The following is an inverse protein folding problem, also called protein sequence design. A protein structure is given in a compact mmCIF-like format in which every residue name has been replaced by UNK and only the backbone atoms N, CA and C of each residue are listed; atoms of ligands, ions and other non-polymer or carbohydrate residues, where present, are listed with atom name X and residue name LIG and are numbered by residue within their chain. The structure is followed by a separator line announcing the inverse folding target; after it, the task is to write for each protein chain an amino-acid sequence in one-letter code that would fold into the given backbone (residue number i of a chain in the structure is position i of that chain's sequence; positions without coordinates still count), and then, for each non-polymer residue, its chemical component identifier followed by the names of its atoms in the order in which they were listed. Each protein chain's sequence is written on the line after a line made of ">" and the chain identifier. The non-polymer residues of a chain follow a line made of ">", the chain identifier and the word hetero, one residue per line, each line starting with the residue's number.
data_IF_292890443487
#
_entry.id   IF_292890443487
#
_cell.length_a   1.000
_cell.length_b   1.000
_cell.length_c   1.000
_cell.angle_alpha   90.00
_cell.angle_beta   90.00
_cell.angle_gamma   90.00
#
_symmetry.space_group_name_H-M   'P 1'
#
loop_
_entity.id
_entity.type
_entity.pdbx_description
1 polymer ?
#
# COMPACT_ATOMS: atom_id res chain seq x y z
N UNK A 1 42.32 12.05 68.05
CA UNK A 1 43.68 12.49 66.79
C UNK A 1 43.45 12.25 65.74
N UNK A 2 43.66 12.92 64.72
CA UNK A 2 43.76 14.34 64.49
C UNK A 2 42.83 14.34 63.02
N UNK A 3 41.85 15.25 62.71
CA UNK A 3 42.10 16.53 62.14
C UNK A 3 43.32 16.13 60.39
N UNK A 4 42.79 16.75 59.55
CA UNK A 4 42.34 17.96 58.92
C UNK A 4 41.52 18.26 57.24
N UNK A 5 41.21 18.90 57.02
CA UNK A 5 40.64 19.50 55.81
C UNK A 5 40.90 19.28 54.48
N UNK A 6 39.48 19.71 53.65
CA UNK A 6 39.51 20.08 52.22
C UNK A 6 40.43 21.26 51.58
N UNK A 7 39.58 21.78 50.46
CA UNK A 7 39.06 20.60 49.42
C UNK A 7 40.11 21.37 47.56
N UNK A 8 39.73 20.55 46.85
CA UNK A 8 39.48 21.25 45.52
C UNK A 8 38.52 20.97 44.37
N UNK A 9 38.45 22.39 43.75
CA UNK A 9 36.97 22.17 42.79
C UNK A 9 38.34 21.98 41.14
N UNK A 10 37.51 21.03 40.98
CA UNK A 10 38.00 20.88 39.34
C UNK A 10 36.63 20.96 38.26
N UNK A 11 36.25 22.05 37.91
CA UNK A 11 35.17 22.30 37.26
C UNK A 11 35.96 21.97 35.42
N UNK A 12 35.51 20.73 34.84
CA UNK A 12 35.36 19.71 33.57
C UNK A 12 34.42 20.20 33.43
N UNK A 13 34.61 21.66 31.34
CA UNK A 13 34.08 21.66 30.76
C UNK A 13 33.01 20.39 29.52
N UNK A 14 31.70 20.36 29.73
CA UNK A 14 31.72 19.42 28.75
C UNK A 14 31.27 20.33 27.43
N UNK A 15 32.48 20.22 26.23
CA UNK A 15 32.23 20.22 25.32
C UNK A 15 31.17 19.60 24.35
N UNK A 16 30.41 20.02 24.17
CA UNK A 16 29.63 19.35 23.09
C UNK A 16 29.60 18.90 21.56
N UNK A 17 30.32 17.92 21.64
CA UNK A 17 30.45 17.21 19.88
C UNK A 17 28.55 17.13 19.96
N UNK A 18 28.51 17.75 18.81
CA UNK A 18 27.53 18.15 18.09
C UNK A 18 28.09 17.10 16.83
N UNK A 19 27.10 15.83 17.10
CA UNK A 19 27.34 14.84 15.33
C UNK A 19 26.59 15.18 15.18
N UNK A 20 26.58 15.18 13.83
CA UNK A 20 26.53 15.66 12.15
C UNK A 20 25.29 14.22 11.88
N UNK A 21 24.32 14.69 12.31
CA UNK A 21 23.19 13.72 11.65
C UNK A 21 23.02 13.36 10.77
N UNK A 22 23.80 12.18 9.93
CA UNK A 22 24.15 11.40 8.81
C UNK A 22 22.26 11.27 8.30
N UNK A 23 22.03 11.79 7.49
CA UNK A 23 20.11 11.03 6.87
C UNK A 23 20.40 9.90 6.79
N UNK A 24 20.02 8.78 7.14
CA UNK A 24 20.25 7.28 7.26
C UNK A 24 19.72 7.19 5.61
N UNK A 25 20.85 6.83 5.16
CA UNK A 25 20.21 6.38 3.43
C UNK A 25 19.28 5.16 3.52
N UNK A 26 17.80 5.32 3.76
CA UNK A 26 16.97 4.40 3.11
C UNK A 26 17.73 3.39 2.63
N UNK A 27 18.55 2.05 2.62
CA UNK A 27 19.35 0.78 2.06
C UNK A 27 17.87 1.12 0.76
N UNK A 28 18.49 0.94 -0.85
CA UNK A 28 17.72 1.19 -1.75
C UNK A 28 17.10 -0.68 -1.49
N UNK A 29 15.36 -1.08 -1.97
CA UNK A 29 15.05 -2.10 -1.56
C UNK A 29 16.05 -3.39 -2.38
N UNK A 30 16.35 -4.51 -1.59
CA UNK A 30 17.10 -5.51 -2.24
C UNK A 30 16.52 -5.98 -3.15
N UNK A 31 17.19 -7.23 -4.05
CA UNK A 31 16.30 -8.17 -4.97
C UNK A 31 15.83 -9.25 -4.51
N UNK A 32 14.90 -9.26 -4.60
CA UNK A 32 13.85 -11.01 -4.27
C UNK A 32 13.64 -11.48 -5.58
N UNK A 33 13.67 -13.10 -5.35
CA UNK A 33 13.47 -13.94 -6.34
C UNK A 33 10.82 -13.58 -6.65
N UNK A 34 10.78 -13.62 -7.70
CA UNK A 34 9.96 -14.06 -8.37
C UNK A 34 9.13 -14.96 -8.89
N UNK A 35 8.17 -15.76 -8.07
CA UNK A 35 7.74 -17.39 -8.22
C UNK A 35 7.07 -17.12 -9.68
N UNK A 36 8.14 -17.94 -10.72
CA UNK A 36 7.46 -18.02 -12.08
C UNK A 36 6.89 -19.25 -11.66
N UNK A 37 5.29 -19.39 -11.97
CA UNK A 37 4.75 -20.80 -11.61
C UNK A 37 5.03 -21.77 -12.96
N UNK A 38 5.97 -22.89 -12.96
CA UNK A 38 6.17 -24.05 -14.02
C UNK A 38 6.99 -23.18 -15.28
N UNK A 39 8.18 -22.37 -14.63
CA UNK A 39 8.77 -21.98 -15.48
C UNK A 39 10.18 -22.66 -16.42
N UNK A 40 9.98 -24.31 -16.11
CA UNK A 40 10.61 -25.27 -16.98
C UNK A 40 9.57 -25.95 -17.30
N UNK A 41 8.26 -25.53 -17.59
CA UNK A 41 7.33 -26.18 -17.93
C UNK A 41 7.33 -27.61 -18.26
N UNK A 42 7.46 -28.45 -17.33
CA UNK A 42 7.58 -29.64 -16.82
C UNK A 42 6.27 -30.31 -16.37
N UNK A 43 4.93 -29.25 -15.77
CA UNK A 43 3.89 -29.64 -15.79
C UNK A 43 3.03 -28.89 -17.04
N UNK A 44 1.89 -30.14 -16.92
CA UNK A 44 1.75 -31.85 -16.90
C UNK A 44 2.50 -32.41 -17.18
N UNK A 45 2.99 -33.35 -16.38
CA UNK A 45 3.88 -34.34 -16.64
C UNK A 45 3.57 -34.91 -18.24
N UNK A 46 4.74 -35.18 -19.13
CA UNK A 46 4.65 -35.21 -20.74
C UNK A 46 4.58 -36.61 -20.51
N UNK A 47 3.74 -37.35 -21.40
CA UNK A 47 3.80 -38.76 -21.66
C UNK A 47 4.37 -38.92 -23.25
N UNK A 48 5.20 -39.35 -23.39
CA UNK A 48 6.16 -39.40 -24.13
C UNK A 48 6.77 -38.19 -24.94
N UNK A 49 7.98 -38.45 -25.65
CA UNK A 49 9.13 -37.15 -26.50
C UNK A 49 8.34 -36.16 -27.15
N UNK A 50 7.40 -36.47 -28.14
CA UNK A 50 6.54 -36.14 -29.57
C UNK A 50 6.03 -34.58 -28.85
N UNK A 51 6.02 -33.84 -29.78
CA UNK A 51 5.37 -32.60 -29.62
C UNK A 51 3.96 -32.38 -28.86
N UNK A 52 3.57 -31.40 -27.80
CA UNK A 52 2.20 -31.56 -27.00
C UNK A 52 1.38 -30.49 -27.51
N UNK A 53 0.35 -30.34 -27.48
CA UNK A 53 -0.59 -29.33 -27.30
C UNK A 53 -1.65 -29.14 -25.80
N UNK A 54 -1.13 -30.20 -25.17
CA UNK A 54 -1.52 -30.34 -23.98
C UNK A 54 -1.56 -28.95 -23.08
N UNK A 55 -2.22 -28.36 -22.54
CA UNK A 55 -2.05 -27.31 -22.15
C UNK A 55 -1.43 -27.82 -20.98
N UNK A 56 -0.01 -26.06 -20.90
CA UNK A 56 1.15 -25.82 -19.74
C UNK A 56 0.16 -25.38 -18.29
N UNK A 57 0.51 -26.18 -17.42
CA UNK A 57 0.13 -25.83 -15.95
C UNK A 57 0.54 -24.18 -15.86
N UNK A 58 -0.55 -23.16 -15.60
CA UNK A 58 -0.22 -21.89 -14.83
C UNK A 58 0.17 -20.91 -16.27
N UNK A 59 0.25 -21.51 -17.37
CA UNK A 59 0.26 -20.23 -18.74
C UNK A 59 -0.80 -20.54 -19.58
N UNK A 60 -1.17 -19.69 -20.32
CA UNK A 60 -1.99 -19.81 -21.54
C UNK A 60 -1.40 -19.39 -22.17
N UNK A 61 -2.20 -19.74 -23.34
CA UNK A 61 -2.37 -19.34 -24.67
C UNK A 61 -1.94 -20.78 -26.07
N UNK A 62 -1.42 -20.62 -27.29
CA UNK A 62 -1.83 -21.17 -28.27
C UNK A 62 -0.07 -21.53 -28.24
N UNK A 63 0.30 -23.23 -27.80
CA UNK A 63 2.13 -23.06 -28.20
C UNK A 63 2.14 -24.52 -28.03
N UNK A 64 3.05 -25.59 -28.42
CA UNK A 64 3.28 -26.78 -28.50
C UNK A 64 4.84 -26.67 -27.80
N UNK A 65 4.62 -28.01 -26.59
CA UNK A 65 5.64 -28.26 -25.92
C UNK A 65 6.12 -29.41 -26.43
N UNK A 66 7.55 -29.50 -26.20
CA UNK A 66 8.63 -30.01 -26.39
C UNK A 66 9.55 -31.00 -25.13
N UNK A 67 9.09 -32.15 -25.16
CA UNK A 67 10.16 -32.87 -23.96
C UNK A 67 11.62 -32.43 -24.01
N UNK A 68 12.58 -33.05 -22.94
CA UNK A 68 13.70 -31.69 -22.92
C UNK A 68 14.78 -33.07 -23.97
N UNK A 69 14.85 -34.36 -24.28
CA UNK A 69 15.07 -34.93 -25.56
C UNK A 69 14.49 -34.36 -26.46
N UNK A 70 13.12 -34.51 -26.98
CA UNK A 70 13.55 -33.57 -28.24
C UNK A 70 13.18 -32.32 -28.48
N UNK A 71 13.44 -31.49 -27.98
CA UNK A 71 13.93 -30.12 -27.68
C UNK A 71 15.54 -29.99 -27.42
N UNK A 72 15.88 -30.99 -27.79
CA UNK A 72 17.56 -31.12 -28.02
C UNK A 72 18.19 -30.88 -26.07
N UNK A 73 17.36 -30.72 -25.06
CA UNK A 73 18.02 -30.47 -23.23
C UNK A 73 18.01 -31.03 -22.79
N UNK A 74 19.35 -31.30 -21.76
CA UNK A 74 20.35 -32.13 -20.63
C UNK A 74 19.75 -31.90 -19.65
N UNK A 75 19.00 -30.81 -19.44
CA UNK A 75 19.13 -30.31 -17.96
C UNK A 75 17.52 -30.59 -17.54
N UNK A 76 16.77 -31.41 -18.00
CA UNK A 76 15.42 -32.04 -17.79
C UNK A 76 14.17 -30.71 -17.71
N UNK A 77 14.54 -29.61 -17.99
CA UNK A 77 13.38 -28.44 -19.10
C UNK A 77 12.91 -28.89 -20.39
N UNK A 78 11.30 -28.18 -20.33
CA UNK A 78 10.93 -28.66 -21.43
C UNK A 78 11.41 -27.29 -22.73
N UNK A 79 10.91 -27.43 -23.76
CA UNK A 79 10.77 -26.19 -24.74
C UNK A 79 9.90 -25.96 -24.84
N UNK A 80 9.14 -24.71 -25.05
CA UNK A 80 7.89 -24.23 -25.90
C UNK A 80 8.09 -23.61 -27.17
N UNK A 81 7.28 -23.88 -28.26
CA UNK A 81 7.48 -23.60 -29.40
C UNK A 81 6.20 -22.37 -29.18
N UNK A 82 6.70 -21.05 -29.68
CA UNK A 82 5.39 -20.17 -30.06
C UNK A 82 4.27 -20.31 -31.40
N UNK A 83 4.20 -21.65 -32.09
CA UNK A 83 4.21 -21.37 -33.22
C UNK A 83 3.90 -20.23 -34.29
N UNK A 84 2.67 -19.81 -34.91
CA UNK A 84 2.77 -18.66 -35.89
C UNK A 84 2.85 -17.60 -35.52
N UNK A 85 2.46 -16.34 -36.43
CA UNK A 85 2.66 -14.94 -35.70
C UNK A 85 1.37 -14.58 -35.02
N UNK A 86 1.46 -13.95 -33.99
CA UNK A 86 0.76 -13.79 -33.08
C UNK A 86 0.06 -14.46 -31.81
N UNK A 87 0.69 -16.02 -31.84
CA UNK A 87 0.17 -16.62 -31.22
C UNK A 87 1.36 -15.95 -29.76
N UNK A 88 0.88 -17.11 -28.54
CA UNK A 88 1.26 -16.12 -27.65
C UNK A 88 1.58 -17.33 -26.28
N UNK A 89 2.29 -16.65 -25.41
CA UNK A 89 2.91 -17.87 -24.21
C UNK A 89 2.33 -16.59 -23.16
N UNK A 90 1.99 -16.80 -22.27
CA UNK A 90 1.31 -15.86 -21.50
C UNK A 90 1.58 -16.20 -19.25
N UNK A 91 2.37 -15.63 -19.34
CA UNK A 91 1.62 -15.52 -17.09
C UNK A 91 1.99 -14.70 -16.31
N UNK A 92 1.08 -14.35 -15.61
CA UNK A 92 0.82 -13.76 -14.76
C UNK A 92 2.15 -13.92 -13.76
N UNK A 93 2.95 -12.43 -13.29
CA UNK A 93 4.00 -12.70 -11.95
C UNK A 93 3.27 -12.49 -10.85
N UNK A 94 2.44 -13.72 -10.19
CA UNK A 94 2.24 -13.88 -9.07
C UNK A 94 3.38 -12.50 -7.87
N UNK A 95 2.20 -11.61 -6.93
CA UNK A 95 3.06 -10.66 -5.75
C UNK A 95 3.95 -9.90 -6.12
N UNK A 96 4.14 -9.78 -7.53
CA UNK A 96 4.40 -8.64 -8.00
C UNK A 96 4.08 -7.47 -8.17
N UNK A 97 4.45 -6.14 -7.40
CA UNK A 97 3.96 -4.88 -7.37
C UNK A 97 3.56 -3.69 -8.69
N UNK A 98 3.03 -3.06 -8.66
CA UNK A 98 2.98 -2.07 -9.95
C UNK A 98 3.77 -1.37 -9.31
N UNK A 99 4.94 -0.56 -10.31
CA UNK A 99 6.29 0.18 -9.97
C UNK A 99 7.53 -0.87 -9.93
N UNK A 100 7.30 -2.16 -9.48
CA UNK A 100 8.43 -3.25 -9.29
C UNK A 100 9.36 -3.02 -10.39
N UNK A 101 10.66 -2.56 -10.49
CA UNK A 101 11.47 -3.33 -11.63
C UNK A 101 11.73 -4.75 -11.66
N UNK A 102 11.29 -5.14 -12.76
CA UNK A 102 11.21 -6.46 -12.60
C UNK A 102 12.27 -7.27 -13.76
N UNK A 103 13.36 -8.16 -13.68
CA UNK A 103 14.15 -8.96 -14.62
C UNK A 103 13.95 -10.14 -14.47
N UNK A 104 13.09 -10.89 -15.91
CA UNK A 104 12.97 -11.95 -16.49
C UNK A 104 14.21 -12.19 -17.39
N UNK A 105 14.75 -13.46 -16.81
CA UNK A 105 15.69 -14.47 -17.29
C UNK A 105 14.98 -15.41 -18.15
N UNK A 106 15.42 -15.92 -19.35
CA UNK A 106 15.18 -17.16 -19.82
C UNK A 106 15.46 -17.59 -21.16
N UNK A 107 15.98 -18.61 -21.46
CA UNK A 107 16.38 -18.86 -22.28
C UNK A 107 15.25 -19.29 -23.98
N UNK A 108 16.28 -18.80 -25.23
CA UNK A 108 15.56 -19.19 -26.40
C UNK A 108 16.17 -20.08 -27.18
N UNK A 109 15.75 -20.79 -28.62
CA UNK A 109 16.26 -21.26 -29.46
C UNK A 109 15.07 -21.53 -30.96
N UNK A 110 16.00 -22.02 -31.44
CA UNK A 110 15.45 -22.02 -33.09
C UNK A 110 14.50 -23.17 -33.05
N UNK A 111 13.62 -23.45 -33.51
CA UNK A 111 12.48 -25.03 -33.81
C UNK A 111 13.28 -25.58 -33.83
N UNK A 112 13.19 -26.78 -33.06
CA UNK A 112 13.51 -28.33 -33.44
C UNK A 112 13.13 -29.30 -34.43
N UNK A 113 11.82 -28.96 -34.91
CA UNK A 113 11.13 -29.91 -35.75
C UNK A 113 11.80 -30.28 -37.22
N UNK A 114 11.55 -31.81 -37.40
CA UNK A 114 12.41 -32.17 -38.44
C UNK A 114 11.92 -31.90 -39.24
N UNK A 115 10.48 -31.15 -39.76
CA UNK A 115 9.65 -30.49 -41.05
C UNK A 115 10.54 -28.96 -41.31
N UNK A 116 11.46 -28.17 -40.42
CA UNK A 116 11.51 -27.07 -40.40
C UNK A 116 13.26 -27.43 -41.51
N UNK A 117 13.48 -26.46 -42.61
CA UNK A 117 14.32 -26.25 -43.33
C UNK A 117 15.09 -25.74 -43.19
N UNK A 118 16.61 -25.57 -43.42
CA UNK A 118 18.11 -24.81 -43.30
C UNK A 118 17.71 -23.08 -43.33
N UNK A 119 16.73 -22.67 -44.76
CA UNK A 119 15.95 -21.79 -44.84
C UNK A 119 15.60 -20.95 -44.04
N UNK A 120 14.72 -21.42 -43.23
CA UNK A 120 13.44 -21.16 -42.31
C UNK A 120 14.08 -20.56 -40.83
N UNK A 121 15.62 -21.26 -40.67
CA UNK A 121 16.19 -21.35 -39.62
C UNK A 121 17.34 -20.88 -39.25
N UNK A 122 18.12 -20.79 -40.69
CA UNK A 122 19.38 -20.11 -40.54
C UNK A 122 19.97 -18.44 -39.92
N UNK A 123 19.10 -17.72 -40.08
CA UNK A 123 19.49 -16.19 -39.71
C UNK A 123 18.66 -16.76 -38.46
N UNK A 124 17.63 -17.75 -38.00
CA UNK A 124 17.35 -17.65 -35.93
C UNK A 124 15.67 -17.05 -36.84
N UNK A 125 15.03 -16.92 -35.77
CA UNK A 125 13.51 -16.99 -35.93
C UNK A 125 13.12 -15.59 -35.00
N UNK A 126 12.40 -15.01 -35.32
CA UNK A 126 11.91 -14.08 -34.80
C UNK A 126 10.68 -13.75 -33.80
N UNK A 127 10.57 -13.38 -32.34
CA UNK A 127 9.79 -13.11 -31.38
C UNK A 127 9.56 -11.76 -30.12
N UNK A 128 8.58 -11.63 -29.82
CA UNK A 128 8.44 -10.48 -29.35
C UNK A 128 8.53 -10.59 -27.57
N UNK A 129 9.51 -9.95 -26.38
CA UNK A 129 8.75 -10.48 -25.08
C UNK A 129 8.62 -9.27 -24.77
N UNK A 130 7.50 -9.09 -23.53
CA UNK A 130 6.81 -8.16 -22.90
C UNK A 130 6.47 -8.28 -22.08
N UNK A 131 6.16 -7.27 -20.78
CA UNK A 131 5.55 -7.31 -19.68
C UNK A 131 4.52 -6.01 -19.40
N UNK A 132 3.45 -6.47 -18.21
CA UNK A 132 2.54 -4.97 -18.50
C UNK A 132 2.90 -4.01 -18.28
N UNK A 133 2.61 -3.27 -19.13
CA UNK A 133 3.21 -1.28 -18.49
C UNK A 133 4.75 -1.54 -19.09
N UNK A 134 5.51 -2.30 -19.62
CA UNK A 134 6.55 -2.29 -19.89
C UNK A 134 6.40 -2.16 -21.33
N UNK A 135 7.77 -1.96 -22.39
CA UNK A 135 8.39 -1.92 -23.38
C UNK A 135 8.31 -3.16 -24.52
N UNK A 136 8.16 -3.50 -25.21
CA UNK A 136 8.00 -4.23 -26.19
C UNK A 136 9.27 -4.64 -26.62
N UNK A 137 9.99 -5.94 -26.54
CA UNK A 137 11.27 -5.95 -26.94
C UNK A 137 11.21 -7.36 -28.32
N UNK A 138 11.50 -6.74 -29.06
CA UNK A 138 11.63 -7.53 -30.36
C UNK A 138 12.81 -8.48 -30.49
N UNK A 139 13.21 -9.39 -30.44
CA UNK A 139 14.25 -10.68 -30.68
C UNK A 139 14.32 -12.19 -31.63
N UNK A 140 15.40 -12.25 -32.06
CA UNK A 140 15.80 -13.49 -33.19
C UNK A 140 16.42 -14.06 -32.45
N UNK A 141 16.26 -15.26 -32.29
CA UNK A 141 16.98 -16.31 -31.95
C UNK A 141 18.31 -16.76 -32.21
N UNK A 142 19.00 -17.42 -31.76
CA UNK A 142 20.23 -17.92 -32.20
C UNK A 142 20.25 -18.60 -34.15
N UNK A 143 20.79 -18.21 -35.18
CA UNK A 143 20.88 -19.37 -36.44
C UNK A 143 20.95 -20.83 -36.30
N UNK A 144 20.54 -21.60 -37.20
CA UNK A 144 20.77 -23.12 -36.85
C UNK A 144 20.92 -23.04 -38.75
N UNK A 145 22.79 -23.10 -38.75
CA UNK A 145 22.70 -22.91 -40.35
C UNK A 145 22.86 -24.44 -41.11
N UNK A 146 23.18 -25.23 -39.71
CA UNK A 146 23.76 -27.04 -39.90
C UNK A 146 21.80 -27.71 -40.06
N UNK A 147 21.08 -26.67 -40.59
CA UNK A 147 19.92 -27.37 -40.09
C UNK A 147 19.25 -28.50 -41.70
N UNK A 148 18.84 -29.39 -41.69
CA UNK A 148 18.61 -30.04 -42.59
C UNK A 148 17.13 -30.77 -42.39
N UNK A 149 16.47 -30.91 -43.32
CA UNK A 149 14.86 -31.02 -43.25
C UNK A 149 15.09 -32.50 -43.55
N UNK A 150 13.81 -33.32 -42.26
CA UNK A 150 13.73 -34.49 -42.24
C UNK A 150 14.65 -34.85 -41.04
N UNK A 151 15.47 -34.55 -40.56
CA UNK A 151 16.23 -34.11 -39.46
C UNK A 151 16.02 -33.45 -37.82
N UNK A 152 15.60 -33.86 -36.91
CA UNK A 152 15.09 -33.11 -35.75
C UNK A 152 16.48 -32.32 -35.10
N UNK A 153 16.53 -30.87 -34.85
CA UNK A 153 17.52 -30.04 -34.54
C UNK A 153 17.95 -30.21 -33.20
N UNK A 154 19.02 -29.94 -33.10
CA UNK A 154 19.57 -30.41 -31.58
C UNK A 154 19.61 -29.03 -30.50
N UNK A 155 18.64 -28.04 -30.95
CA UNK A 155 18.46 -27.06 -30.00
C UNK A 155 19.59 -26.10 -30.31
N UNK A 156 19.24 -24.82 -29.99
CA UNK A 156 20.58 -24.08 -30.00
C UNK A 156 19.89 -23.07 -28.99
N UNK A 157 20.29 -23.19 -27.55
CA UNK A 157 19.23 -22.64 -26.37
C UNK A 157 20.84 -21.54 -26.03
N UNK A 158 19.95 -20.12 -25.89
CA UNK A 158 20.92 -19.37 -25.63
C UNK A 158 19.93 -18.45 -24.81
N UNK A 159 20.81 -17.95 -23.29
CA UNK A 159 20.86 -17.20 -22.38
C UNK A 159 20.22 -15.15 -22.90
N UNK A 160 18.66 -15.73 -22.33
CA UNK A 160 18.46 -14.19 -22.16
C UNK A 160 17.77 -13.44 -21.23
N UNK A 161 17.45 -11.87 -20.95
CA UNK A 161 17.28 -11.33 -19.79
C UNK A 161 16.37 -9.77 -20.92
N UNK A 162 15.39 -10.36 -19.94
CA UNK A 162 14.19 -9.09 -20.16
C UNK A 162 14.11 -8.18 -19.00
N UNK A 163 13.99 -6.64 -19.00
CA UNK A 163 13.65 -6.25 -17.58
C UNK A 163 12.79 -4.83 -17.97
N UNK A 164 12.11 -4.53 -17.02
CA UNK A 164 10.88 -3.85 -17.29
C UNK A 164 10.60 -3.11 -15.97
N UNK A 165 9.77 -2.05 -16.01
CA UNK A 165 8.68 -1.59 -14.87
C UNK A 165 7.22 -2.25 -14.82
N UNK A 166 6.92 -3.16 -13.89
CA UNK A 166 5.46 -3.19 -13.50
C UNK A 166 4.32 -2.12 -13.86
N UNK A 167 3.81 -2.00 -15.13
CA UNK A 167 2.90 -1.11 -14.80
C UNK A 167 1.15 -1.17 -14.00
N UNK A 168 1.18 -2.58 -13.71
CA UNK A 168 -0.32 -2.99 -12.57
C UNK A 168 0.07 -4.21 -11.49
N UNK A 169 -0.41 -4.46 -10.77
CA UNK A 169 -0.16 -5.31 -9.78
C UNK A 169 -0.11 -6.60 -10.30
N UNK A 170 0.88 -7.72 -10.34
CA UNK A 170 0.95 -9.51 -11.05
C UNK A 170 1.13 -8.55 -12.30
N UNK A 171 2.16 -8.59 -12.96
CA UNK A 171 1.80 -7.91 -14.33
C UNK A 171 1.99 -9.40 -15.74
N UNK A 172 1.68 -9.27 -16.48
CA UNK A 172 1.35 -9.96 -17.51
C UNK A 172 3.09 -10.35 -18.07
N UNK A 173 3.38 -10.97 -17.90
CA UNK A 173 4.98 -11.84 -18.77
C UNK A 173 4.12 -12.28 -20.01
N UNK A 174 4.59 -11.67 -21.39
CA UNK A 174 3.85 -12.61 -22.86
C UNK A 174 5.02 -12.52 -23.34
N UNK A 175 5.11 -13.94 -24.19
CA UNK A 175 5.95 -14.12 -25.46
C UNK A 175 5.07 -14.45 -26.75
N UNK A 176 5.51 -13.62 -27.49
CA UNK A 176 4.53 -13.81 -28.74
C UNK A 176 5.50 -13.97 -30.12
N UNK A 177 5.11 -15.39 -30.72
CA UNK A 177 5.74 -15.27 -32.17
C UNK A 177 5.42 -14.13 -33.57
N UNK A 178 6.49 -13.73 -33.96
CA UNK A 178 6.69 -12.91 -34.78
C UNK A 178 7.06 -13.85 -36.34
N UNK A 179 6.84 -15.43 -36.42
CA UNK A 179 7.09 -15.89 -37.65
C UNK A 179 5.39 -15.69 -38.66
N UNK A 180 6.04 -14.99 -39.50
CA UNK A 180 4.99 -14.46 -40.45
C UNK A 180 4.65 -15.40 -41.99
N UNK A 181 5.80 -17.07 -42.18
CA UNK A 181 5.72 -17.11 -42.80
C UNK A 181 4.49 -18.08 -42.69
N UNK A 182 3.35 -18.05 -42.96
CA UNK A 182 2.11 -19.26 -42.88
C UNK A 182 2.16 -20.59 -43.58
N UNK A 183 3.55 -20.48 -44.14
CA UNK A 183 3.45 -21.83 -45.33
C UNK A 183 4.55 -22.74 -44.47
N UNK A 184 5.18 -22.15 -43.38
CA UNK A 184 5.50 -23.32 -42.66
C UNK A 184 4.73 -23.56 -41.64
N UNK A 185 5.56 -25.04 -41.65
CA UNK A 185 4.66 -25.97 -40.74
C UNK A 185 4.44 -25.62 -39.29
N UNK A 186 3.31 -25.56 -38.63
CA UNK A 186 3.58 -24.90 -37.06
C UNK A 186 4.37 -25.60 -35.86
N UNK A 187 5.36 -26.21 -36.20
CA UNK A 187 6.20 -26.45 -35.40
C UNK A 187 7.45 -25.79 -35.70
N UNK A 188 7.75 -25.12 -36.65
CA UNK A 188 9.11 -24.16 -37.09
C UNK A 188 8.62 -23.04 -36.59
N UNK A 189 8.78 -22.46 -35.20
CA UNK A 189 8.56 -21.42 -35.06
C UNK A 189 9.70 -20.98 -33.44
N UNK A 190 10.29 -20.17 -33.12
CA UNK A 190 11.12 -19.82 -31.74
C UNK A 190 10.26 -20.83 -30.41
N UNK A 191 11.12 -21.57 -30.37
CA UNK A 191 11.43 -21.74 -28.46
C UNK A 191 11.92 -20.78 -27.88
N UNK A 192 10.91 -21.13 -26.35
CA UNK A 192 11.44 -20.64 -25.04
C UNK A 192 11.45 -21.61 -23.77
N UNK A 193 12.37 -21.60 -22.70
CA UNK A 193 12.40 -22.39 -21.58
C UNK A 193 12.85 -21.80 -20.65
N UNK A 194 13.30 -22.54 -19.59
CA UNK A 194 13.96 -21.95 -18.07
C UNK A 194 13.38 -20.12 -18.09
N UNK A 195 12.26 -20.11 -17.68
CA UNK A 195 11.76 -18.86 -17.54
C UNK A 195 11.88 -18.46 -15.74
N UNK A 196 12.97 -17.26 -15.58
CA UNK A 196 12.67 -17.22 -14.18
C UNK A 196 12.86 -15.65 -13.96
N UNK A 197 12.45 -15.03 -12.75
CA UNK A 197 12.22 -13.71 -12.56
C UNK A 197 12.70 -13.68 -11.09
N UNK A 198 13.24 -12.18 -11.34
CA UNK A 198 13.47 -11.49 -9.93
C UNK A 198 12.92 -9.87 -9.73
N UNK A 199 12.39 -9.45 -8.66
CA UNK A 199 12.18 -7.89 -8.76
C UNK A 199 12.80 -6.95 -7.73
N UNK A 200 12.70 -5.66 -7.74
CA UNK A 200 12.76 -4.84 -7.12
C UNK A 200 11.86 -4.03 -7.05
N UNK A 201 11.84 -4.14 -5.60
CA UNK A 201 10.16 -3.41 -5.15
C UNK A 201 9.85 -1.98 -5.54
N UNK A 202 8.82 -1.61 -5.59
CA UNK A 202 8.77 -0.24 -5.58
C UNK A 202 8.83 0.50 -3.83
N UNK A 203 9.67 1.72 -3.99
CA UNK A 203 9.38 2.08 -2.64
C UNK A 203 8.29 2.20 -2.00
N UNK A 204 8.19 1.87 -0.66
CA UNK A 204 6.39 2.30 0.15
C UNK A 204 6.08 3.29 0.23
N UNK A 205 4.73 4.35 -0.16
CA UNK A 205 4.50 5.23 -0.30
C UNK A 205 4.20 5.84 1.15
N UNK A 206 4.44 6.26 1.92
CA UNK A 206 3.91 6.39 3.71
C UNK A 206 3.03 7.32 3.35
N UNK A 207 3.07 8.42 2.61
CA UNK A 207 2.12 9.79 2.34
C UNK A 207 0.85 9.25 2.19
N UNK A 208 0.16 7.79 1.44
CA UNK A 208 -1.56 7.53 1.68
C UNK A 208 -1.94 7.93 2.99
N UNK A 209 -3.23 8.36 2.32
CA UNK A 209 -4.57 8.70 3.49
C UNK A 209 -5.13 7.42 3.67
N UNK A 210 -5.13 7.05 5.45
CA UNK A 210 -6.49 5.77 5.35
C UNK A 210 -7.57 5.49 5.10
N UNK A 211 -7.78 6.87 4.10
CA UNK A 211 -9.31 7.16 3.36
C UNK A 211 -8.85 7.24 1.92
N UNK A 212 -7.72 6.67 1.16
CA UNK A 212 -6.98 6.82 0.12
C UNK A 212 -6.38 5.40 -0.34
N UNK A 213 -6.67 4.29 0.70
CA UNK A 213 -5.74 3.48 0.19
C UNK A 213 -5.08 2.68 -0.97
N UNK A 214 -5.63 3.05 -2.21
CA UNK A 214 -5.77 2.76 -3.23
C UNK A 214 -7.10 1.75 -4.13
N UNK A 215 -6.93 1.03 -5.17
CA UNK A 215 -7.69 -0.30 -6.01
C UNK A 215 -7.20 -1.05 -5.43
N UNK A 216 -8.17 -1.98 -4.99
CA UNK A 216 -8.53 -3.52 -4.72
C UNK A 216 -8.40 -4.28 -5.96
N UNK A 217 -7.65 -5.24 -6.32
CA UNK A 217 -7.87 -5.83 -8.25
C UNK A 217 -8.02 -7.29 -7.58
N UNK A 218 -8.97 -7.68 -8.53
CA UNK A 218 -8.64 -9.44 -8.04
C UNK A 218 -8.72 -10.17 -9.07
N UNK A 219 -8.28 -11.38 -9.22
CA UNK A 219 -7.15 -11.92 -10.44
C UNK A 219 -8.31 -13.53 -10.49
N UNK A 220 -8.19 -14.14 -11.54
CA UNK A 220 -8.87 -15.40 -11.93
C UNK A 220 -7.88 -16.18 -12.61
N UNK A 221 -7.19 -17.33 -12.93
CA UNK A 221 -5.62 -18.15 -12.82
C UNK A 221 -5.05 -16.22 -13.61
N UNK A 222 -4.49 -16.08 -14.93
CA UNK A 222 -3.93 -15.05 -15.64
C UNK A 222 -4.88 -13.93 -16.24
N UNK A 223 -5.99 -13.81 -15.70
CA UNK A 223 -7.01 -12.99 -16.17
C UNK A 223 -7.26 -11.88 -15.31
N UNK A 224 -7.73 -10.93 -15.23
CA UNK A 224 -8.17 -9.73 -14.28
C UNK A 224 -9.57 -9.57 -14.09
N UNK A 225 -10.13 -9.66 -12.97
CA UNK A 225 -11.80 -9.82 -12.83
C UNK A 225 -12.56 -8.31 -13.25
N UNK A 226 -13.35 -8.29 -13.84
CA UNK A 226 -13.58 -7.08 -13.74
C UNK A 226 -14.68 -6.47 -12.58
N UNK A 227 -14.63 -7.54 -11.55
CA UNK A 227 -15.21 -7.00 -10.49
C UNK A 227 -14.96 -7.81 -9.12
N UNK A 228 -14.72 -7.28 -7.53
CA UNK A 228 -14.38 -7.96 -6.37
C UNK A 228 -14.93 -9.21 -6.18
N UNK A 229 -16.18 -9.19 -6.70
CA UNK A 229 -17.06 -9.80 -6.33
C UNK A 229 -16.87 -11.46 -5.88
N UNK A 230 -16.83 -11.86 -7.18
CA UNK A 230 -16.39 -13.47 -7.58
C UNK A 230 -15.17 -13.78 -6.37
N UNK A 231 -14.35 -12.97 -6.73
CA UNK A 231 -13.48 -13.35 -5.87
C UNK A 231 -13.64 -13.12 -4.05
N UNK A 232 -14.28 -12.17 -3.52
CA UNK A 232 -15.07 -12.49 -2.47
C UNK A 232 -15.82 -13.12 -2.02
N UNK A 233 -16.44 -13.72 -3.10
CA UNK A 233 -17.68 -14.51 -2.71
C UNK A 233 -16.42 -15.75 -2.79
N UNK A 234 -16.09 -16.34 -3.61
CA UNK A 234 -15.17 -17.20 -3.13
C UNK A 234 -14.30 -17.60 -2.54
N UNK A 235 -13.56 -16.57 -1.24
CA UNK A 235 -12.91 -15.97 0.14
C UNK A 235 -14.15 -16.10 0.82
N UNK A 236 -15.18 -16.04 1.22
CA UNK A 236 -16.32 -16.29 2.53
C UNK A 236 -17.00 -17.27 1.91
N UNK A 237 -16.55 -17.85 1.18
CA UNK A 237 -17.48 -19.39 1.13
C UNK A 237 -16.78 -20.37 1.06
N UNK A 238 -17.08 -22.30 1.00
CA UNK A 238 -16.07 -23.51 1.32
C UNK A 238 -15.04 -23.22 1.25
N UNK A 239 -14.40 -22.23 0.19
CA UNK A 239 -13.36 -22.46 0.13
C UNK A 239 -12.23 -21.32 0.72
N UNK A 240 -12.07 -21.37 1.74
CA UNK A 240 -11.27 -20.42 2.29
C UNK A 240 -10.47 -20.15 1.96
N UNK A 241 -10.30 -18.66 1.67
CA UNK A 241 -8.92 -18.82 0.88
C UNK A 241 -7.75 -18.14 2.47
N UNK A 242 -6.77 -18.34 2.22
CA UNK A 242 -5.63 -17.98 2.76
C UNK A 242 -5.16 -16.37 2.68
N UNK A 243 -5.31 -15.43 3.19
CA UNK A 243 -4.61 -14.16 3.36
C UNK A 243 -3.04 -14.37 3.60
N UNK A 244 -2.40 -13.64 2.94
CA UNK A 244 -0.57 -13.88 3.00
C UNK A 244 -0.38 -12.75 2.68
N UNK A 245 -0.08 -11.44 3.89
CA UNK A 245 1.08 -10.20 3.82
C UNK A 245 1.54 -10.11 3.16
N UNK A 246 1.79 -8.96 2.37
CA UNK A 246 2.88 -8.56 2.34
C UNK A 246 3.78 -7.42 3.54
N UNK A 247 4.55 -7.78 4.06
CA UNK A 247 5.20 -7.38 4.96
C UNK A 247 6.64 -6.29 4.57
N UNK A 248 6.53 -6.58 3.15
CA UNK A 248 7.37 -5.56 2.93
C UNK A 248 6.60 -3.58 2.72
N UNK A 249 5.34 -4.19 2.39
CA UNK A 249 4.56 -2.53 1.83
C UNK A 249 3.60 -2.48 2.92
N UNK A 250 3.92 -3.47 4.03
CA UNK A 250 3.07 -3.19 5.76
C UNK A 250 4.19 -2.51 6.50
N UNK A 251 3.61 -1.30 6.79
CA UNK A 251 4.01 -0.49 7.89
C UNK A 251 3.24 0.11 9.07
N UNK A 252 4.29 0.52 9.90
CA UNK A 252 3.03 1.50 11.02
C UNK A 252 3.53 3.14 11.25
N UNK A 253 2.55 3.58 11.47
CA UNK A 253 2.80 5.26 11.40
C UNK A 253 1.97 5.67 12.32
N UNK A 254 1.76 7.13 12.80
CA UNK A 254 1.10 7.61 13.19
C UNK A 254 0.16 8.86 12.39
N UNK A 255 -0.93 9.00 12.72
CA UNK A 255 -1.71 9.76 11.61
C UNK A 255 -1.53 10.76 11.80
N UNK A 256 -2.70 11.92 11.36
CA UNK A 256 -2.61 13.41 11.73
C UNK A 256 -3.17 13.41 13.12
N UNK A 257 -2.39 14.23 13.68
CA UNK A 257 -2.99 14.49 15.36
C UNK A 257 -4.80 15.30 15.09
N UNK A 258 -5.56 15.01 15.95
CA UNK A 258 -6.89 15.62 16.26
C UNK A 258 -6.82 16.08 17.20
N UNK A 259 -7.46 17.71 17.43
CA UNK A 259 -8.18 17.84 18.52
C UNK A 259 -9.07 17.20 19.60
N UNK A 260 -9.22 16.22 20.84
CA UNK A 260 -9.74 15.60 21.33
C UNK A 260 -10.85 16.26 22.29
N UNK A 261 -12.01 16.06 22.65
CA UNK A 261 -12.74 16.96 23.60
C UNK A 261 -12.54 18.28 23.09
N UNK A 262 -13.11 18.87 24.29
CA UNK A 262 -12.98 20.55 24.05
C UNK A 262 -11.41 21.42 23.94
N UNK A 263 -11.79 22.73 23.80
CA UNK A 263 -10.77 23.68 24.20
C UNK A 263 -11.44 23.93 25.54
N UNK A 264 -10.45 24.67 26.37
CA UNK A 264 -10.61 25.34 27.47
C UNK A 264 -9.95 26.47 27.84
N UNK A 265 -10.55 27.84 27.93
CA UNK A 265 -10.27 29.30 27.59
C UNK A 265 -9.82 29.77 29.57
N UNK A 266 -8.65 30.08 29.82
CA UNK A 266 -9.03 30.50 30.80
C UNK A 266 -9.08 32.15 31.45
N UNK A 267 -10.29 32.58 31.70
CA UNK A 267 -10.53 34.08 31.44
C UNK A 267 -10.03 34.25 32.90
N UNK A 268 -9.53 33.55 33.83
CA UNK A 268 -9.56 34.02 34.92
C UNK A 268 -8.43 34.58 35.45
N UNK A 269 -7.44 34.83 36.41
CA UNK A 269 -6.35 36.03 36.65
C UNK A 269 -5.89 34.64 37.18
N UNK A 270 -6.06 33.68 37.47
CA UNK A 270 -6.21 32.56 38.32
C UNK A 270 -5.25 31.44 37.08
N UNK A 271 -3.95 30.66 37.64
CA UNK A 271 -3.15 29.09 36.85
C UNK A 271 -4.68 28.41 36.89
N UNK A 272 -5.16 27.65 36.31
CA UNK A 272 -6.60 26.66 36.90
C UNK A 272 -5.55 25.42 36.50
N UNK A 273 -6.37 24.71 37.22
CA UNK A 273 -5.69 22.97 37.43
C UNK A 273 -7.41 22.38 36.96
N UNK A 274 -7.15 21.96 35.74
CA UNK A 274 -8.25 20.97 35.43
C UNK A 274 -8.47 19.59 35.34
N UNK A 275 -8.98 18.61 35.41
CA UNK A 275 -8.60 17.06 35.27
C UNK A 275 -10.01 16.90 34.73
N UNK A 276 -9.82 15.72 33.56
CA UNK A 276 -10.93 15.52 32.55
C UNK A 276 -10.86 13.89 31.91
N UNK A 277 -11.67 13.25 31.61
CA UNK A 277 -11.60 11.80 31.23
C UNK A 277 -12.10 12.20 29.46
N UNK A 278 -10.93 11.90 28.71
CA UNK A 278 -10.91 12.13 27.47
C UNK A 278 -11.00 10.50 26.89
N UNK A 279 -12.13 10.20 25.86
CA UNK A 279 -12.68 9.44 25.66
C UNK A 279 -12.52 9.32 24.05
N UNK A 280 -11.87 8.40 23.31
CA UNK A 280 -11.42 8.61 21.51
C UNK A 280 -11.55 7.02 21.64
N UNK A 281 -11.71 7.26 19.43
CA UNK A 281 -11.79 5.54 19.08
C UNK A 281 -10.95 5.89 17.76
N UNK A 282 -11.22 4.72 17.73
CA UNK A 282 -10.16 4.25 16.11
C UNK A 282 -11.04 3.13 15.54
N UNK A 283 -11.55 3.50 14.01
CA UNK A 283 -11.52 2.60 12.98
C UNK A 283 -10.73 2.20 12.15
N UNK A 284 -11.05 0.75 11.50
CA UNK A 284 -10.21 -0.04 10.22
C UNK A 284 -10.67 0.79 9.20
N UNK A 285 -9.99 1.14 8.08
CA UNK A 285 -10.35 1.10 6.81
C UNK A 285 -10.06 0.09 5.86
N UNK A 286 -10.26 -0.74 4.46
CA UNK A 286 -9.87 -1.14 3.84
C UNK A 286 -9.82 -0.47 2.15
N UNK A 287 -9.29 -1.01 1.48
CA UNK A 287 -9.10 -0.89 -0.09
C UNK A 287 -10.25 -1.27 -0.71
N UNK A 288 -11.17 -2.55 -0.12
CA UNK A 288 -12.04 -2.67 -0.87
C UNK A 288 -13.73 -1.97 -0.75
N UNK A 289 -13.80 -1.40 0.39
CA UNK A 289 -15.15 -0.79 0.56
C UNK A 289 -14.41 0.93 -0.49
N UNK A 290 -13.13 0.80 -0.34
CA UNK A 290 -12.79 2.34 -0.78
C UNK A 290 -12.66 2.04 -2.46
N UNK A 291 -12.81 1.03 -3.30
CA UNK A 291 -13.01 0.54 -4.82
C UNK A 291 -14.36 0.45 -5.03
N UNK A 292 -15.35 0.58 -4.35
CA UNK A 292 -16.75 0.66 -4.81
C UNK A 292 -17.24 1.89 -4.49
N UNK A 293 -16.62 2.58 -3.45
CA UNK A 293 -17.19 3.79 -3.43
C UNK A 293 -16.50 4.74 -4.37
N UNK A 294 -15.08 4.59 -4.89
CA UNK A 294 -14.52 5.50 -5.89
C UNK A 294 -15.18 5.29 -7.21
N UNK A 295 -15.76 4.21 -7.75
CA UNK A 295 -16.11 3.54 -8.81
C UNK A 295 -17.71 4.20 -8.68
N UNK A 296 -18.02 4.61 -7.68
CA UNK A 296 -19.88 5.06 -7.51
C UNK A 296 -20.57 3.60 -7.09
N UNK A 297 -20.30 2.35 -6.59
CA UNK A 297 -20.68 1.49 -6.46
C UNK A 297 -21.27 0.82 -4.95
N UNK A 298 -22.46 -0.22 -5.28
CA UNK A 298 -22.50 -0.46 -3.95
C UNK A 298 -21.79 -1.31 -3.36
N UNK A 299 -21.30 -1.26 -2.22
CA UNK A 299 -20.38 -2.52 -1.60
C UNK A 299 -21.53 -3.64 -1.67
N UNK A 300 -20.71 -4.88 -2.31
CA UNK A 300 -21.74 -6.10 -2.22
C UNK A 300 -21.27 -6.59 -0.58
N UNK A 301 -22.46 -7.45 -0.13
CA UNK A 301 -22.76 -7.81 1.42
C UNK A 301 -21.38 -8.75 1.60
N UNK A 302 -20.93 -9.52 0.39
CA UNK A 302 -19.70 -10.57 0.34
C UNK A 302 -18.22 -9.93 0.49
N UNK A 303 -18.21 -8.85 0.15
CA UNK A 303 -16.81 -8.05 -0.11
C UNK A 303 -16.87 -7.28 1.61
N UNK A 304 -18.06 -7.19 2.15
CA UNK A 304 -17.88 -6.02 3.22
C UNK A 304 -16.92 -7.07 4.58
N UNK A 305 -15.22 -6.30 4.49
CA UNK A 305 -14.70 -6.20 5.88
C UNK A 305 -15.55 -5.62 6.89
N UNK A 306 -14.72 -5.46 8.02
CA UNK A 306 -14.99 -4.94 9.67
C UNK A 306 -14.74 -3.31 9.48
N UNK A 307 -14.94 -2.66 8.44
CA UNK A 307 -14.78 -1.10 8.12
C UNK A 307 -15.88 0.00 8.49
N UNK A 308 -17.29 -0.57 8.94
CA UNK A 308 -18.50 0.34 8.39
C UNK A 308 -18.31 1.37 8.98
N UNK A 309 -17.48 1.30 11.02
CA UNK A 309 -17.79 2.26 12.06
C UNK A 309 -18.47 1.99 12.26
N UNK A 310 -19.62 1.31 12.42
CA UNK A 310 -20.55 0.79 13.77
C UNK A 310 -19.89 -0.24 13.97
N UNK A 311 -19.82 -0.43 15.41
CA UNK A 311 -18.91 -1.39 16.02
C UNK A 311 -19.68 -2.82 15.97
N UNK A 312 -21.58 -2.47 16.44
CA UNK A 312 -21.88 -3.65 15.98
C UNK A 312 -22.32 -4.29 15.22
N UNK A 313 -22.33 -4.24 14.54
CA UNK A 313 -22.17 -4.28 12.88
C UNK A 313 -20.71 -4.71 12.54
N UNK A 314 -19.30 -4.33 12.87
CA UNK A 314 -18.39 -4.72 12.62
C UNK A 314 -17.94 -6.40 13.37
N UNK A 315 -18.17 -5.81 14.41
CA UNK A 315 -18.33 -7.15 15.35
C UNK A 315 -19.18 -8.54 15.08
N UNK A 316 -20.24 -8.04 14.43
CA UNK A 316 -21.02 -9.13 13.76
C UNK A 316 -20.09 -9.81 12.35
N UNK A 317 -19.43 -8.83 11.95
CA UNK A 317 -18.58 -9.32 10.69
C UNK A 317 -17.72 -10.35 11.11
N UNK A 318 -16.84 -9.66 12.41
CA UNK A 318 -15.62 -10.58 12.91
C UNK A 318 -15.70 -11.97 13.11
N UNK A 319 -17.27 -12.10 13.73
CA UNK A 319 -17.66 -13.70 13.64
C UNK A 319 -18.10 -14.65 12.70
N UNK A 320 -18.80 -13.39 11.46
CA UNK A 320 -19.85 -14.30 10.47
C UNK A 320 -18.95 -14.15 9.28
N UNK A 321 -17.93 -13.99 9.01
CA UNK A 321 -17.49 -13.59 7.99
C UNK A 321 -15.80 -14.17 7.55
N UNK A 322 -15.48 -14.97 7.00
CA UNK A 322 -14.62 -15.85 7.33
C UNK A 322 -13.21 -15.21 6.67
N UNK A 323 -13.30 -13.89 5.42
CA UNK A 323 -12.41 -13.32 5.15
C UNK A 323 -11.42 -12.48 6.15
N UNK A 324 -12.50 -11.64 7.15
CA UNK A 324 -11.91 -10.70 8.85
C UNK A 324 -11.46 -11.83 9.36
N UNK A 325 -11.52 -13.21 9.52
CA UNK A 325 -11.02 -14.31 10.63
C UNK A 325 -9.63 -14.57 9.59
N UNK A 326 -9.78 -14.42 8.31
CA UNK A 326 -8.92 -15.41 7.61
C UNK A 326 -7.34 -13.90 7.96
N UNK A 327 -7.81 -12.93 7.49
CA UNK A 327 -7.01 -11.29 7.64
C UNK A 327 -6.18 -11.89 9.19
N UNK A 328 -7.24 -11.49 10.32
CA UNK A 328 -6.78 -11.54 11.56
C UNK A 328 -5.71 -12.30 11.99
N UNK A 329 -6.26 -13.99 11.57
CA UNK A 329 -5.11 -14.88 11.86
C UNK A 329 -3.67 -14.89 10.76
N UNK A 330 -3.74 -14.34 10.03
CA UNK A 330 -2.56 -14.42 8.94
C UNK A 330 -1.65 -13.14 9.56
N UNK A 331 -2.34 -11.81 9.83
CA UNK A 331 -1.42 -10.90 11.12
C UNK A 331 -1.42 -11.51 12.10
N UNK A 332 -1.85 -12.13 12.70
CA UNK A 332 -1.19 -12.61 13.99
C UNK A 332 -0.08 -13.59 13.85
N UNK A 333 -0.45 -14.77 13.25
CA UNK A 333 0.84 -15.54 12.46
C UNK A 333 2.36 -14.58 11.69
N UNK A 334 1.88 -13.90 11.43
CA UNK A 334 3.09 -12.75 10.87
C UNK A 334 4.04 -12.06 11.57
N UNK A 335 2.73 -11.39 12.55
CA UNK A 335 3.29 -10.40 13.49
C UNK A 335 3.28 -10.45 15.29
N UNK A 336 2.93 -12.03 15.52
CA UNK A 336 2.87 -12.31 16.65
C UNK A 336 1.59 -11.87 17.87
N UNK A 337 0.97 -11.16 17.30
CA UNK A 337 -0.02 -10.37 18.10
C UNK A 337 -1.92 -10.20 17.33
N UNK A 338 -2.49 -10.06 18.02
CA UNK A 338 -3.33 -10.03 17.55
C UNK A 338 -4.00 -8.52 16.77
N UNK A 339 -5.01 -8.70 15.61
CA UNK A 339 -5.12 -7.82 14.63
C UNK A 339 -6.39 -7.02 15.95
N UNK A 340 -6.36 -5.84 15.21
CA UNK A 340 -7.67 -4.77 16.13
C UNK A 340 -8.43 -3.98 15.00
N UNK A 341 -9.40 -4.48 14.87
CA UNK A 341 -10.66 -3.93 13.63
C UNK A 341 -11.07 -1.85 14.37
N UNK A 342 -11.04 -2.26 15.51
CA UNK A 342 -11.50 -0.62 16.52
C UNK A 342 -11.09 -0.87 17.55
N UNK A 343 -10.46 0.47 18.13
CA UNK A 343 -9.69 0.71 19.60
C UNK A 343 -10.90 1.86 19.84
N UNK A 344 -10.62 1.93 21.24
CA UNK A 344 -11.55 2.99 22.20
C UNK A 344 -10.60 2.83 23.70
N UNK A 345 -10.27 3.86 23.30
CA UNK A 345 -9.69 4.75 24.79
C UNK A 345 -10.35 5.56 25.78
N UNK A 346 -10.22 5.40 27.17
CA UNK A 346 -10.54 6.59 28.25
C UNK A 346 -9.38 6.98 28.92
N UNK A 347 -8.76 7.98 28.69
CA UNK A 347 -7.66 8.97 29.42
C UNK A 347 -7.84 10.31 30.36
N UNK A 348 -7.30 10.13 31.49
CA UNK A 348 -7.54 11.13 32.23
C UNK A 348 -6.40 11.99 32.31
N UNK A 349 -6.48 13.42 31.56
CA UNK A 349 -5.82 14.08 31.65
C UNK A 349 -5.80 15.17 32.53
N UNK A 350 -4.50 16.22 33.24
CA UNK A 350 -4.38 16.88 34.17
C UNK A 350 -3.98 17.84 33.07
N UNK A 351 -4.89 19.18 33.15
CA UNK A 351 -4.38 20.76 32.42
C UNK A 351 -3.95 21.39 33.10
N UNK A 352 -3.43 22.08 32.93
CA UNK A 352 -2.50 23.39 33.86
C UNK A 352 -2.30 24.73 32.97
N UNK A 353 -3.64 25.57 33.21
CA UNK A 353 -3.54 26.27 32.04
C UNK A 353 -3.47 28.21 32.67
N UNK A 354 -2.70 28.91 31.86
CA UNK A 354 -2.27 30.27 32.59
C UNK A 354 -3.39 31.81 32.18
N UNK A 355 -3.43 32.41 33.24
CA UNK A 355 -4.43 33.17 32.67
C UNK A 355 -3.88 33.83 31.64
N UNK A 356 -4.87 33.63 30.39
CA UNK A 356 -5.01 34.98 29.51
C UNK A 356 -4.43 33.45 27.99
N UNK A 357 -4.25 31.73 28.25
CA UNK A 357 -4.29 30.98 27.92
C UNK A 357 -5.52 30.00 27.42
N UNK A 358 -5.43 29.40 25.80
CA UNK A 358 -6.05 28.20 25.57
C UNK A 358 -5.48 27.01 26.04
N UNK A 359 -6.32 26.06 26.59
CA UNK A 359 -5.17 24.75 26.47
C UNK A 359 -6.49 23.57 25.48
N UNK A 360 -5.67 22.59 24.98
CA UNK A 360 -6.28 21.47 24.10
C UNK A 360 -5.55 20.43 24.09
N UNK A 361 -6.40 19.49 23.75
CA UNK A 361 -5.55 18.29 23.49
C UNK A 361 -5.53 17.86 22.33
N UNK A 362 -4.72 17.54 22.29
CA UNK A 362 -4.25 16.72 20.45
C UNK A 362 -4.44 14.99 20.98
N UNK A 363 -4.75 14.24 19.82
CA UNK A 363 -4.51 12.84 19.74
C UNK A 363 -3.59 12.58 18.34
N UNK A 364 -3.09 11.71 18.55
CA UNK A 364 -2.46 11.11 17.46
C UNK A 364 -1.98 9.84 17.31
N UNK A 365 -3.05 9.46 16.40
CA UNK A 365 -3.69 7.62 16.30
C UNK A 365 -2.41 6.92 15.84
N UNK A 366 -1.76 5.81 16.40
CA UNK A 366 -1.02 4.51 16.07
C UNK A 366 -1.96 3.99 15.17
N UNK A 367 -1.10 3.50 14.07
CA UNK A 367 -2.08 3.01 12.97
C UNK A 367 -0.86 1.75 12.17
N UNK A 368 -1.60 0.74 12.09
CA UNK A 368 -0.70 -0.16 11.04
C UNK A 368 -1.24 -0.38 9.71
N UNK A 369 -0.81 -0.58 8.72
CA UNK A 369 -1.41 -0.57 7.52
C UNK A 369 -0.65 -2.21 7.27
N UNK A 370 -1.50 -2.84 6.61
CA UNK A 370 -1.01 -4.44 6.23
C UNK A 370 -1.73 -4.47 4.98
N UNK A 371 -1.01 -4.92 4.20
CA UNK A 371 -1.14 -5.44 2.99
C UNK A 371 -1.06 -6.00 2.26
N UNK A 372 -1.78 -7.20 1.54
CA UNK A 372 -1.97 -8.54 1.24
C UNK A 372 -2.82 -9.01 0.28
N UNK A 373 -2.21 -10.34 0.16
CA UNK A 373 -3.48 -11.12 -1.04
C UNK A 373 -4.41 -11.89 -0.21
N UNK A 374 -5.70 -12.28 -0.32
CA UNK A 374 -6.22 -13.21 -0.58
C UNK A 374 -6.57 -14.32 -1.38
N UNK A 375 -5.75 -15.64 -1.41
CA UNK A 375 -5.19 -16.82 -1.97
C UNK A 375 -6.30 -17.87 -1.89
N UNK A 376 -7.24 -18.35 -2.83
CA UNK A 376 -7.93 -19.11 -3.33
C UNK A 376 -7.25 -20.32 -3.94
N UNK A 377 -6.84 -21.81 -3.08
CA UNK A 377 -6.13 -22.61 -3.84
C UNK A 377 -6.69 -23.52 -4.52
N UNK A 378 -8.28 -23.50 -4.56
CA UNK A 378 -9.31 -24.44 -5.17
C UNK A 378 -9.98 -23.68 -6.56
N UNK A 379 -9.87 -22.23 -6.36
CA UNK A 379 -10.71 -21.78 -7.50
C UNK A 379 -9.80 -21.14 -8.65
N UNK A 380 -8.18 -20.62 -7.98
CA UNK A 380 -7.03 -19.80 -8.18
C UNK A 380 -7.86 -18.35 -8.26
N UNK A 381 -8.71 -18.24 -7.70
CA UNK A 381 -9.12 -16.57 -7.50
C UNK A 381 -7.46 -15.87 -6.77
N UNK A 382 -7.22 -14.88 -6.99
CA UNK A 382 -6.70 -13.74 -5.84
C UNK A 382 -7.30 -12.27 -5.71
N UNK A 383 -7.42 -12.21 -4.54
CA UNK A 383 -7.82 -10.68 -4.38
C UNK A 383 -6.72 -9.79 -3.41
N UNK A 384 -6.69 -8.78 -4.06
CA UNK A 384 -5.44 -7.66 -3.64
C UNK A 384 -6.62 -6.77 -2.20
N UNK A 385 -5.69 -6.70 -1.31
CA UNK A 385 -6.46 -5.60 -0.38
C UNK A 385 -4.86 -5.44 0.79
N UNK A 386 -5.69 -3.82 1.37
CA UNK A 386 -4.86 -3.25 1.72
C UNK A 386 -5.71 -3.06 3.07
N UNK A 387 -5.61 -3.09 4.34
CA UNK A 387 -6.58 -2.77 5.32
C UNK A 387 -5.65 -1.79 6.24
N UNK A 388 -6.16 -1.25 6.98
CA UNK A 388 -5.27 -0.02 7.69
C UNK A 388 -6.24 0.29 9.11
N UNK A 389 -5.52 -0.03 10.14
CA UNK A 389 -6.59 -0.48 11.45
C UNK A 389 -5.47 0.39 12.73
N UNK A 390 -6.20 0.43 14.03
CA UNK A 390 -5.24 0.74 15.06
C UNK A 390 -4.28 0.16 15.44
N UNK A 391 -3.08 0.66 15.90
CA UNK A 391 -1.91 -0.42 16.13
C UNK A 391 -1.88 -0.91 17.24
N UNK A 392 -1.46 -1.95 17.40
CA UNK A 392 -1.21 -2.40 19.38
C UNK A 392 0.55 -2.12 19.41
N UNK A 393 0.85 -1.88 18.24
CA UNK A 393 2.59 -2.39 18.80
C UNK A 393 3.06 -1.05 19.08
N UNK A 394 2.70 -0.16 18.87
CA UNK A 394 2.77 1.52 19.09
C UNK A 394 1.55 1.95 20.11
N UNK A 395 2.11 3.18 20.55
CA UNK A 395 1.13 3.67 21.73
C UNK A 395 0.43 4.68 21.05
N UNK A 396 -0.69 4.98 21.24
CA UNK A 396 -1.34 6.41 20.67
C UNK A 396 -0.53 7.70 21.39
N UNK A 397 -0.48 8.88 20.80
CA UNK A 397 -0.08 10.16 21.28
C UNK A 397 -1.10 11.07 21.75
N UNK A 398 -1.21 11.05 23.01
CA UNK A 398 -1.63 12.77 23.86
C UNK A 398 -0.69 13.32 23.62
N UNK A 399 -0.62 14.95 23.32
CA UNK A 399 -0.17 16.25 23.44
C UNK A 399 -0.69 17.18 24.15
N UNK A 400 -0.91 17.35 25.31
CA UNK A 400 -1.02 18.66 25.99
C UNK A 400 -0.75 19.86 25.14
N UNK A 401 -1.22 20.79 24.76
CA UNK A 401 -0.96 22.25 24.12
C UNK A 401 -1.75 23.45 25.05
N UNK A 402 -0.50 24.46 25.14
CA UNK A 402 -1.56 25.47 25.23
C UNK A 402 -0.86 26.53 24.19
N UNK A 403 -1.80 27.65 24.16
CA UNK A 403 -1.27 28.68 23.48
C UNK A 403 -2.38 30.38 24.03
N UNK A 404 -1.51 31.18 23.59
CA UNK A 404 -1.91 32.91 23.90
C UNK A 404 -3.73 32.65 23.62
N UNK A 405 -4.43 33.26 24.34
CA UNK A 405 -5.81 33.42 23.54
C UNK A 405 -5.97 34.46 22.71
N UNK A 406 -6.53 34.12 21.49
CA UNK A 406 -7.17 34.99 20.27
C UNK A 406 -7.72 36.42 21.09
N UNK A 407 -7.55 37.70 20.10
CA UNK A 407 -8.43 38.68 20.52
C UNK A 407 -9.91 38.74 20.58
N UNK A 408 -10.32 37.41 20.01
CA UNK A 408 -12.01 37.16 20.18
C UNK A 408 -12.00 36.63 21.42
N UNK A 409 -11.29 35.87 21.77
CA UNK A 409 -11.33 35.04 23.33
C UNK A 409 -11.24 35.93 24.32
N UNK A 410 -9.95 37.06 24.30
CA UNK A 410 -9.77 38.09 25.20
C UNK A 410 -11.79 38.55 25.08
N UNK A 411 -11.89 39.36 24.10
CA UNK A 411 -12.81 39.84 24.27
C UNK A 411 -14.29 39.19 24.74
N UNK A 412 -14.35 37.84 24.46
CA UNK A 412 -14.91 36.94 25.15
C UNK A 412 -15.63 36.68 26.67
N UNK A 413 -13.90 36.96 26.82
CA UNK A 413 -13.61 36.88 27.80
C UNK A 413 -14.22 37.46 29.29
N UNK A 414 -13.72 39.35 28.48
CA UNK A 414 -14.56 40.40 29.22
C UNK A 414 -15.60 40.60 29.28
N UNK A 415 -16.14 40.41 27.90
CA UNK A 415 -18.08 40.79 27.84
C UNK A 415 -18.24 39.72 29.18
N UNK A 416 -18.07 38.34 29.24
CA UNK A 416 -19.03 37.06 30.19
C UNK A 416 -18.62 37.39 31.27
N UNK A 417 -17.31 38.60 31.86
CA UNK A 417 -17.62 38.92 33.27
C UNK A 417 -18.61 39.34 34.10
N UNK A 418 -19.01 38.97 34.73
CA UNK A 418 -20.27 39.81 35.25
C UNK A 418 -19.48 41.16 36.48
N UNK A 419 -20.26 41.85 35.40
CA UNK A 419 -19.75 43.33 36.15
C UNK A 419 -20.68 43.77 37.16
N UNK A 420 -21.28 42.78 37.65
CA UNK A 420 -21.67 43.02 39.28
C UNK A 420 -20.77 43.79 39.86
N UNK A 421 -20.83 44.94 40.46
CA UNK A 421 -20.66 45.96 41.32
C UNK A 421 -20.55 44.79 42.69
N UNK A 422 -19.73 44.68 43.00
CA UNK A 422 -19.50 44.49 44.46
C UNK A 422 -19.93 45.43 45.46
N UNK A 423 -21.52 45.28 46.47
CA UNK A 423 -22.03 46.14 46.48
C UNK A 423 -20.98 46.71 47.77
N UNK A 424 -19.60 47.72 46.99
CA UNK A 424 -19.28 48.46 48.31
C UNK A 424 -19.76 49.31 49.28
N UNK A 425 -20.39 49.15 50.28
CA UNK A 425 -20.37 49.83 51.39
C UNK A 425 -19.86 51.24 51.13
N UNK A 426 -20.46 52.20 51.82
CA UNK A 426 -20.53 54.01 51.12
C UNK A 426 -18.95 54.70 51.85
N UNK A 427 -18.41 53.76 52.07
CA UNK A 427 -16.99 54.54 52.96
C UNK A 427 -15.94 54.03 52.30
N UNK A 428 -15.69 53.03 51.32
CA UNK A 428 -14.27 52.49 51.04
C UNK A 428 -14.40 52.52 49.26
N UNK A 429 -13.03 52.74 48.90
CA UNK A 429 -13.27 53.19 47.75
C UNK A 429 -12.44 51.49 46.79
N UNK A 430 -13.63 50.94 45.89
CA UNK A 430 -12.89 49.80 45.28
C UNK A 430 -11.86 49.98 43.96
N UNK A 431 -10.48 49.72 44.83
CA UNK A 431 -9.58 50.07 43.96
C UNK A 431 -8.95 48.96 42.93
N UNK A 432 -9.89 48.89 41.78
CA UNK A 432 -9.24 47.73 40.68
C UNK A 432 -8.53 49.03 39.81
N UNK A 433 -7.28 48.45 40.12
CA UNK A 433 -6.16 49.25 39.12
C UNK A 433 -6.28 48.25 37.91
N UNK A 434 -7.27 49.26 36.91
CA UNK A 434 -7.54 48.67 35.78
C UNK A 434 -5.84 49.13 35.32
N UNK A 435 -4.66 48.06 35.17
CA UNK A 435 -3.51 48.52 34.02
C UNK A 435 -4.19 47.58 32.91
N UNK A 436 -4.17 48.28 31.66
CA UNK A 436 -4.51 47.52 30.48
C UNK A 436 -5.62 48.36 29.74
N UNK A 437 -5.68 49.82 30.16
CA UNK A 437 -6.52 50.57 29.14
C UNK A 437 -5.63 50.90 27.85
N UNK A 438 -5.96 50.56 26.61
CA UNK A 438 -5.73 50.63 24.95
C UNK A 438 -6.55 51.58 25.24
N UNK A 439 -5.78 53.24 25.04
CA UNK A 439 -6.35 54.17 24.76
C UNK A 439 -6.64 53.78 23.11
N UNK A 440 -8.03 53.68 22.96
CA UNK A 440 -9.05 54.28 21.50
C UNK A 440 -9.15 55.91 21.46
N UNK A 441 -8.71 56.67 20.76
CA UNK A 441 -9.31 58.05 20.46
C UNK A 441 -10.74 57.83 19.90
N UNK A 442 -11.18 59.02 20.66
CA UNK A 442 -12.37 59.59 20.78
C UNK A 442 -12.86 60.09 18.95
N UNK A 443 -13.68 59.46 18.31
CA UNK A 443 -14.10 59.86 17.09
C UNK A 443 -15.40 61.39 17.60
N UNK A 444 -14.80 62.43 16.65
CA UNK A 444 -15.05 63.82 16.86
C UNK A 444 -16.33 63.54 15.59
N UNK A 445 -17.53 64.29 16.30
CA UNK A 445 -19.05 64.56 15.24
C UNK A 445 -18.43 65.99 14.73
N UNK A 446 -18.60 66.38 14.02
CA UNK A 446 -20.27 67.36 13.57
C UNK A 446 -21.03 67.49 12.48
N UNK A 447 -22.63 67.09 12.70
CA UNK A 447 -23.18 68.55 11.98
C UNK A 447 -24.10 67.40 10.83
N UNK A 448 -25.45 67.16 11.29
CA UNK A 448 -26.62 67.72 11.04
C UNK A 448 -26.87 67.91 9.47
N UNK A 449 -27.73 66.79 8.64
CA UNK A 449 -29.38 66.95 8.04
C UNK A 449 -29.68 66.26 6.86
N UNK A 450 -30.55 65.23 6.82
CA UNK A 450 -31.86 65.35 5.57
C UNK A 450 -31.46 64.89 4.69
N UNK A 451 -31.56 64.14 3.74
CA UNK A 451 -33.08 63.59 3.21
C UNK A 451 -33.34 62.46 2.56
N UNK A 452 -34.49 61.62 2.51
CA UNK A 452 -34.94 60.90 1.61
C UNK A 452 -34.44 59.59 0.94
N UNK A 453 -35.27 58.68 0.55
CA UNK A 453 -35.67 58.11 -0.63
C UNK A 453 -34.95 56.85 -0.60
N UNK A 454 -35.93 55.49 0.05
CA UNK A 454 -36.41 54.44 -1.27
C UNK A 454 -35.63 53.16 -1.29
N UNK A 455 -36.05 52.01 -0.68
CA UNK A 455 -36.38 51.05 -0.38
C UNK A 455 -36.25 50.35 -2.15
N UNK A 456 -36.00 48.89 -2.03
CA UNK A 456 -35.26 47.72 -1.67
C UNK A 456 -34.70 47.00 -2.50
N UNK A 457 -34.31 45.72 -1.91
CA UNK A 457 -34.63 44.52 -3.28
C UNK A 457 -33.74 43.28 -2.40
N UNK A 458 -34.13 42.30 -2.21
CA UNK A 458 -33.09 40.47 -2.31
C UNK A 458 -32.78 40.06 -1.53
#
# INVERSE_FOLDING_TARGET
>A
MNRTTLPALAVLGAAGLLMPVTPLASAAPAEQTVPVLNGDFADPVMRGDGPTTVGIDFWTGLNQRYSPTASGRTDASHGVALQKDGNTLRQRLRGVRAGARVTVTYEDSPAVSKECTGEQVVDGQPYAVSGSGGPVQEVTTAGDPDRAKGTPGKGRWTGRAYVFTAGENEPVLTFTSRVTDSRTHVTCSPMVARIRAVEVPPAVDKTVDKTRLGTSEAYKGNERESSLHNAAAACNGENACVFRPDTRTSFRYYDRARVVGEAYVNCTRNTLEHSRVLSYSERSHDSISQTYADAGLPLPEVARLPTSGDRTEDEKRIEERPMAGQFSQAYEKGWQRPWQWFSSDQRTVVERIQPGEVSWVEMQPSRERVEGWFVSKKDDYRLHAVVDGPSRAVPDRLLQRTGPMSEAEKQRCAADRPMTTTPVGADAPASSSDKGLLRAPVPTAPGVRASARSLPLE
#
